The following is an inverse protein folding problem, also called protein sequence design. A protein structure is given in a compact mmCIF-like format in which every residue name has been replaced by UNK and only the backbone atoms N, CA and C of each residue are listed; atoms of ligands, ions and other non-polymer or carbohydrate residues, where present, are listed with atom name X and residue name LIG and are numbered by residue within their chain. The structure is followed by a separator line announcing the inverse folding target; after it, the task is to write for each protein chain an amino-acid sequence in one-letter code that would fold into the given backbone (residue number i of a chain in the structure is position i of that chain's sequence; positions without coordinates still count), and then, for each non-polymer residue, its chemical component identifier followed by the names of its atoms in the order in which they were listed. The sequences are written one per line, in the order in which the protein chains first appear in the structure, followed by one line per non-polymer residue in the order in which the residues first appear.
data_IF_764406747544
#
_entry.id   IF_764406747544
#
_cell.length_a   1.000
_cell.length_b   1.000
_cell.length_c   1.000
_cell.angle_alpha   90.00
_cell.angle_beta   90.00
_cell.angle_gamma   90.00
#
_symmetry.space_group_name_H-M   'P 1'
#
loop_
_entity.id
_entity.type
_entity.pdbx_description
1 polymer ?
#
# COMPACT_ATOMS: atom_id res chain seq x y z
N UNK A 1 5.99 -20.74 4.25
CA UNK A 1 6.22 -19.59 3.69
C UNK A 1 5.56 -18.41 4.89
N UNK A 2 6.36 -17.45 5.02
CA UNK A 2 5.21 -16.93 6.49
C UNK A 2 4.79 -15.46 6.04
N UNK A 3 3.66 -15.64 5.43
CA UNK A 3 3.20 -14.22 4.81
C UNK A 3 3.07 -12.83 5.78
N UNK A 4 3.22 -11.75 5.58
CA UNK A 4 3.33 -10.64 6.97
C UNK A 4 2.11 -9.80 6.50
N UNK A 5 1.46 -9.71 7.03
CA UNK A 5 -0.04 -8.80 7.20
C UNK A 5 -0.15 -7.62 7.47
N UNK A 6 -0.82 -6.99 7.23
CA UNK A 6 -0.59 -5.10 8.09
C UNK A 6 -1.97 -5.17 8.05
N UNK A 7 -2.59 -4.96 9.62
CA UNK A 7 -3.45 -4.92 10.33
C UNK A 7 -3.39 -3.45 11.49
N UNK A 8 -3.82 -2.98 11.82
CA UNK A 8 -3.98 -1.95 13.00
C UNK A 8 -4.85 -2.44 13.70
N UNK A 9 -5.76 -3.43 13.73
CA UNK A 9 -6.68 -3.61 14.92
C UNK A 9 -6.61 -5.30 14.97
N UNK A 10 -7.10 -5.99 16.29
CA UNK A 10 -7.19 -7.75 16.04
C UNK A 10 -8.51 -8.28 15.57
N UNK A 11 -9.01 -7.43 14.91
CA UNK A 11 -10.51 -8.06 13.99
C UNK A 11 -9.81 -8.37 12.74
N UNK A 12 -9.21 -9.78 12.62
CA UNK A 12 -8.28 -10.19 11.16
C UNK A 12 -9.30 -10.40 10.02
N UNK A 13 -10.48 -9.38 9.78
CA UNK A 13 -11.29 -9.57 8.85
C UNK A 13 -10.26 -9.15 7.27
N UNK A 14 -9.64 -8.27 7.46
CA UNK A 14 -8.70 -7.61 6.39
C UNK A 14 -7.23 -7.44 6.67
N UNK A 15 -6.81 -7.77 5.29
CA UNK A 15 -5.68 -8.28 4.73
C UNK A 15 -5.18 -7.29 4.00
N UNK A 16 -3.95 -7.07 4.10
CA UNK A 16 -3.33 -6.10 2.68
C UNK A 16 -2.14 -7.57 2.34
N UNK A 17 -1.73 -7.40 1.59
CA UNK A 17 -0.54 -8.47 0.84
C UNK A 17 0.09 -8.10 -0.72
N UNK A 18 0.92 -7.63 -0.33
CA UNK A 18 2.22 -7.72 -1.48
C UNK A 18 1.93 -9.22 -1.82
N UNK A 19 1.96 -9.92 -3.33
CA UNK A 19 1.69 -11.10 -3.87
C UNK A 19 2.72 -11.39 -4.58
N UNK A 20 3.26 -12.83 -4.54
CA UNK A 20 4.41 -13.48 -5.48
C UNK A 20 4.33 -12.95 -6.97
N UNK A 21 2.85 -12.38 -7.71
CA UNK A 21 2.64 -12.22 -8.99
C UNK A 21 2.93 -10.84 -9.07
N UNK A 22 3.70 -10.23 -8.29
CA UNK A 22 3.84 -8.65 -8.33
C UNK A 22 2.55 -7.69 -7.91
N UNK A 23 1.41 -8.35 -7.23
CA UNK A 23 -0.18 -7.28 -7.04
C UNK A 23 0.08 -6.79 -5.29
N UNK A 24 -0.62 -5.98 -5.09
CA UNK A 24 -0.83 -5.32 -3.74
C UNK A 24 -1.96 -5.42 -3.64
N UNK A 25 -2.48 -6.33 -2.95
CA UNK A 25 -4.12 -6.27 -2.95
C UNK A 25 -4.46 -6.19 -1.31
N UNK A 26 -5.90 -5.73 -1.31
CA UNK A 26 -6.52 -6.02 0.04
C UNK A 26 -8.00 -6.87 0.04
N UNK A 27 -8.04 -7.90 1.22
CA UNK A 27 -8.67 -8.58 0.76
C UNK A 27 -9.43 -8.50 2.21
N UNK A 28 -11.15 -8.59 1.99
CA UNK A 28 -12.07 -9.16 2.95
C UNK A 28 -12.21 -10.94 2.88
N UNK A 29 -13.41 -10.73 2.47
CA UNK A 29 -13.78 -12.74 2.14
C UNK A 29 -13.48 -12.59 0.22
N UNK A 30 -13.40 -11.11 -0.35
CA UNK A 30 -12.45 -11.37 -1.39
C UNK A 30 -11.98 -10.05 -1.46
N UNK A 31 -11.07 -10.01 -2.79
CA UNK A 31 -10.37 -8.82 -3.50
C UNK A 31 -11.28 -7.51 -3.19
N UNK A 32 -10.87 -6.43 -2.63
CA UNK A 32 -11.91 -5.18 -2.71
C UNK A 32 -10.98 -4.39 -3.66
N UNK A 33 -9.24 -4.24 -3.40
CA UNK A 33 -8.68 -3.34 -4.13
C UNK A 33 -7.45 -4.12 -4.49
N UNK A 34 -6.91 -3.46 -5.43
CA UNK A 34 -5.33 -3.84 -6.23
C UNK A 34 -4.97 -2.68 -6.81
N UNK A 35 -3.57 -2.97 -7.09
CA UNK A 35 -2.74 -1.81 -7.45
C UNK A 35 -2.77 -1.98 -9.47
N UNK A 36 -3.24 -3.20 -9.38
CA UNK A 36 -3.38 -3.36 -10.88
C UNK A 36 -1.89 -3.71 -11.53
N UNK A 37 -1.19 -4.70 -10.51
CA UNK A 37 0.68 -4.80 -10.89
C UNK A 37 0.29 -6.49 -11.45
N UNK A 38 -0.92 -7.01 -11.02
CA UNK A 38 -1.29 -8.88 -11.60
C UNK A 38 -0.26 -8.77 -12.89
N UNK A 39 0.44 -10.09 -12.54
CA UNK A 39 1.55 -10.80 -13.36
C UNK A 39 2.35 -10.07 -13.69
N UNK A 40 3.27 -8.88 -13.05
CA UNK A 40 4.53 -8.06 -13.09
C UNK A 40 5.54 -9.15 -12.34
N UNK A 41 6.05 -10.22 -12.13
CA UNK A 41 6.62 -10.80 -11.66
C UNK A 41 8.17 -10.17 -11.21
N UNK A 42 8.33 -9.06 -11.53
CA UNK A 42 10.26 -8.56 -11.87
C UNK A 42 9.50 -7.62 -10.92
N UNK A 43 8.42 -7.18 -10.29
CA UNK A 43 7.66 -6.41 -9.03
C UNK A 43 8.62 -7.08 -7.43
N UNK A 44 9.26 -6.13 -6.95
CA UNK A 44 10.08 -6.78 -5.69
C UNK A 44 9.82 -6.31 -3.89
N UNK A 45 9.46 -5.53 -4.46
CA UNK A 45 9.34 -4.66 -2.98
C UNK A 45 8.53 -3.37 -2.80
N UNK A 46 7.36 -3.53 -2.32
CA UNK A 46 6.21 -2.43 -1.51
C UNK A 46 7.43 -1.86 -0.65
N UNK A 47 7.28 -0.60 -0.50
CA UNK A 47 7.92 0.42 0.31
C UNK A 47 7.50 1.77 0.51
N UNK A 48 6.84 2.34 1.70
CA UNK A 48 7.17 3.16 2.31
C UNK A 48 8.25 4.25 2.29
N UNK A 49 8.20 5.35 1.55
CA UNK A 49 9.32 6.00 1.54
C UNK A 49 9.14 7.54 2.46
N UNK A 50 10.42 8.15 2.97
CA UNK A 50 10.21 8.97 3.80
C UNK A 50 9.74 10.25 3.67
N UNK A 51 8.93 10.34 2.33
CA UNK A 51 8.50 11.86 1.61
C UNK A 51 6.96 11.08 1.63
N UNK A 52 6.33 10.27 2.48
CA UNK A 52 4.94 9.36 2.78
C UNK A 52 4.50 9.12 1.05
N UNK A 53 5.33 8.80 0.19
CA UNK A 53 4.84 8.06 -1.25
C UNK A 53 4.99 6.44 -0.47
N UNK A 54 4.12 5.86 -1.13
CA UNK A 54 4.39 4.59 -1.41
C UNK A 54 4.61 3.96 -2.38
N UNK A 55 5.71 3.22 -2.61
CA UNK A 55 6.27 2.38 -4.04
C UNK A 55 5.66 0.81 -4.11
N UNK A 56 5.58 0.45 -5.22
CA UNK A 56 6.08 -0.80 -5.84
C UNK A 56 7.15 -0.58 -6.46
N UNK A 57 8.55 -1.67 -6.33
CA UNK A 57 9.58 -0.84 -7.26
C UNK A 57 9.82 -2.78 -7.93
N UNK A 58 10.30 -2.69 -9.53
CA UNK A 58 11.21 -3.74 -10.21
C UNK A 58 12.65 -3.92 -9.14
N UNK A 59 12.84 -5.27 -10.05
CA UNK A 59 14.10 -5.65 -8.96
C UNK A 59 15.24 -5.01 -10.28
N UNK A 60 15.02 -4.34 -10.76
CA UNK A 60 16.02 -2.88 -11.66
C UNK A 60 16.02 -1.75 -11.32
N UNK A 61 15.09 -1.39 -9.61
CA UNK A 61 15.03 0.18 -8.69
C UNK A 61 14.10 0.56 -9.65
N UNK A 62 13.46 0.27 -10.62
CA UNK A 62 12.57 1.44 -11.47
C UNK A 62 11.19 1.18 -10.71
N UNK A 63 10.50 2.05 -10.59
CA UNK A 63 9.13 2.26 -10.03
C UNK A 63 7.95 1.34 -11.44
N UNK A 64 7.19 0.86 -10.03
CA UNK A 64 5.66 -0.08 -11.28
C UNK A 64 4.53 0.61 -10.77
N UNK A 65 4.54 1.10 -9.15
CA UNK A 65 3.31 1.75 -8.88
C UNK A 65 3.92 2.96 -8.00
N UNK A 66 3.04 4.23 -8.02
CA UNK A 66 2.50 4.59 -6.68
C UNK A 66 1.90 5.13 -6.31
N UNK A 67 1.58 5.61 -4.48
CA UNK A 67 0.43 6.39 -4.18
C UNK A 67 0.32 8.22 -5.03
N UNK A 68 1.38 8.49 -5.44
CA UNK A 68 1.85 10.04 -4.89
C UNK A 68 1.49 10.97 -4.24
N UNK A 69 1.80 10.38 -3.07
CA UNK A 69 1.15 10.98 -1.70
C UNK A 69 2.41 11.38 -0.86
N UNK A 70 3.59 11.82 -2.04
CA UNK A 70 4.75 12.83 -1.48
C UNK A 70 4.46 13.76 -0.65
N UNK A 71 5.59 14.55 0.17
CA UNK A 71 5.45 16.14 0.31
C UNK A 71 6.70 16.57 0.95
N UNK A 72 7.08 17.55 0.09
CA UNK A 72 8.49 18.24 -0.21
C UNK A 72 8.42 18.93 1.03
N UNK A 73 7.94 19.24 2.25
CA UNK A 73 7.75 19.68 3.40
C UNK A 73 8.05 18.58 4.66
N UNK A 74 8.77 19.26 5.68
CA UNK A 74 8.77 18.69 6.89
C UNK A 74 7.32 18.74 7.42
N UNK A 75 7.25 17.08 7.76
CA UNK A 75 6.11 16.48 8.75
C UNK A 75 6.64 15.46 10.09
N UNK A 76 5.91 14.99 11.07
CA UNK A 76 6.30 14.78 12.06
C UNK A 76 6.39 13.22 12.22
N UNK A 77 5.06 12.60 11.52
CA UNK A 77 5.08 11.20 11.46
C UNK A 77 4.19 10.83 9.81
N UNK A 78 4.28 9.71 9.58
CA UNK A 78 3.41 9.20 8.51
C UNK A 78 3.49 8.03 8.50
N UNK A 79 2.03 7.06 8.23
CA UNK A 79 1.64 6.48 8.66
C UNK A 79 0.93 5.36 7.96
N UNK A 80 1.24 4.16 7.43
CA UNK A 80 0.36 3.32 6.55
C UNK A 80 0.23 2.22 7.11
N UNK A 81 -1.29 2.22 7.35
CA UNK A 81 -2.32 1.23 8.08
C UNK A 81 -3.57 0.71 7.02
N UNK A 82 -3.93 -0.74 7.72
CA UNK A 82 -4.91 -1.09 7.00
C UNK A 82 -6.60 -0.67 8.43
N UNK A 83 -7.36 -0.21 8.18
CA UNK A 83 -8.80 0.46 8.56
C UNK A 83 -9.41 -1.15 8.86
N UNK A 84 -10.31 -1.49 9.82
CA UNK A 84 -11.47 -2.18 10.04
C UNK A 84 -12.54 -2.00 8.88
N UNK A 85 -12.52 -0.72 8.16
CA UNK A 85 -13.16 -1.07 6.82
C UNK A 85 -13.07 -1.86 5.44
N UNK A 86 -11.82 -2.23 6.15
CA UNK A 86 -10.90 -2.26 4.68
C UNK A 86 -10.52 -1.31 3.73
N UNK A 87 -10.17 -0.10 4.32
CA UNK A 87 -9.14 1.28 3.23
C UNK A 87 -7.94 1.29 4.17
N UNK A 88 -7.18 1.03 3.19
CA UNK A 88 -5.35 1.26 3.48
C UNK A 88 -5.45 3.30 3.33
N UNK A 89 -5.19 3.32 4.15
CA UNK A 89 -4.94 4.98 4.15
C UNK A 89 -3.27 4.86 4.71
N UNK A 90 -3.03 5.95 3.90
CA UNK A 90 -1.67 6.73 4.35
C UNK A 90 -2.15 7.99 4.89
N UNK A 91 -1.68 8.26 6.41
CA UNK A 91 -1.73 9.53 7.46
C UNK A 91 -0.77 10.34 7.49
N UNK A 92 -0.65 11.54 7.51
CA UNK A 92 0.05 12.31 7.60
C UNK A 92 0.29 13.44 8.90
N UNK A 93 0.53 13.43 9.65
CA UNK A 93 0.37 14.38 10.77
C UNK A 93 -0.57 14.49 11.19
N UNK A 94 -1.89 13.34 10.79
CA UNK A 94 -3.16 12.88 11.88
C UNK A 94 -4.29 13.41 10.41
N UNK A 95 -3.43 13.76 9.18
CA UNK A 95 -4.05 14.21 8.00
C UNK A 95 -4.31 12.67 7.26
N UNK A 96 -5.81 12.32 6.48
CA UNK A 96 -5.26 11.23 5.50
C UNK A 96 -5.24 11.63 4.02
N UNK A 97 -4.02 11.01 3.60
CA UNK A 97 -3.34 12.10 2.25
C UNK A 97 -3.34 10.91 0.96
N UNK A 98 -3.52 10.15 1.17
CA UNK A 98 -4.27 9.09 0.42
C UNK A 98 -4.94 7.75 1.06
N UNK A 99 -5.87 7.53 0.09
CA UNK A 99 -6.85 6.26 0.81
C UNK A 99 -6.93 5.27 -0.77
N UNK A 100 -7.31 3.70 -0.42
CA UNK A 100 -7.28 2.78 -1.50
C UNK A 100 -9.23 2.59 -1.30
N UNK A 101 -10.41 3.93 -1.10
CA UNK A 101 -11.49 3.92 -1.70
C UNK A 101 -11.80 4.65 -2.49
N UNK A 102 -10.19 5.83 -2.59
CA UNK A 102 -10.85 7.15 -3.71
C UNK A 102 -9.86 6.55 -4.67
N UNK A 103 -8.52 5.85 -4.67
CA UNK A 103 -7.58 5.62 -5.58
C UNK A 103 -6.95 4.07 -5.50
N UNK A 104 -6.62 3.95 -7.17
CA UNK A 104 -6.38 2.87 -7.52
C UNK A 104 -4.48 3.40 -7.62
N UNK A 105 -3.89 4.61 -7.34
CA UNK A 105 -2.37 4.89 -7.59
C UNK A 105 -2.45 4.93 -8.36
N UNK A 106 -1.16 5.12 -9.59
CA UNK A 106 -0.44 5.02 -10.73
C UNK A 106 1.01 3.87 -10.78
N UNK A 107 0.41 3.51 -12.05
CA UNK A 107 1.68 2.93 -12.46
C UNK A 107 3.08 3.53 -13.11
#
# INVERSE_FOLDING_TARGET
MSSNYMSKYDELQWKAVFQEDGNFAIYGWRQVWSSDTGGMRDAHRLCMQDDCNLFIYKRDNKVLWQTKSQVSGAFKVCHLYLRNDGNLVIERDGEEVWNSAQSKGYK
#
